data_IF_301613778171
#
_entry.id   IF_301613778171
#
_cell.length_a   1.000
_cell.length_b   1.000
_cell.length_c   1.000
_cell.angle_alpha   90.00
_cell.angle_beta   90.00
_cell.angle_gamma   90.00
#
_symmetry.space_group_name_H-M   'P 1'
#
loop_
_entity.id
_entity.type
_entity.pdbx_description
1 polymer ?
#
# COMPACT_ATOMS: atom_id res chain seq x y z
N UNK A 1 -31.76 -0.84 -45.40
CA UNK A 1 -30.55 -1.98 -44.89
C UNK A 1 -29.13 -0.82 -44.49
N UNK A 2 -29.22 0.38 -44.30
CA UNK A 2 -28.05 0.91 -43.80
C UNK A 2 -27.92 1.50 -42.50
N UNK A 3 -28.82 1.19 -41.62
CA UNK A 3 -28.74 1.73 -39.88
C UNK A 3 -28.54 1.28 -38.94
N UNK A 4 -27.69 -0.27 -39.24
CA UNK A 4 -27.53 -0.82 -38.14
C UNK A 4 -25.71 -1.42 -37.99
N UNK A 5 -25.29 -0.52 -38.78
CA UNK A 5 -23.81 -0.32 -38.72
C UNK A 5 -22.95 0.88 -38.03
N UNK A 6 -23.90 1.91 -37.98
CA UNK A 6 -23.37 2.50 -36.88
C UNK A 6 -23.62 2.86 -35.25
N UNK A 7 -24.10 1.83 -35.23
CA UNK A 7 -24.69 1.54 -33.32
C UNK A 7 -23.50 1.00 -32.95
N UNK A 8 -22.63 0.00 -34.00
CA UNK A 8 -21.64 -0.38 -33.02
C UNK A 8 -20.22 -0.03 -33.48
N UNK A 9 -19.94 1.00 -34.28
CA UNK A 9 -18.89 1.73 -34.12
C UNK A 9 -18.92 2.75 -32.83
N UNK A 10 -20.05 2.96 -32.48
CA UNK A 10 -20.09 4.03 -31.59
C UNK A 10 -19.65 3.80 -29.92
N UNK A 11 -20.16 2.62 -29.90
CA UNK A 11 -19.86 1.87 -28.45
C UNK A 11 -18.10 1.33 -28.07
N UNK A 12 -17.39 1.59 -29.57
CA UNK A 12 -15.83 0.77 -29.14
C UNK A 12 -15.22 2.35 -29.26
N UNK A 13 -15.75 3.40 -29.19
CA UNK A 13 -14.79 4.59 -29.26
C UNK A 13 -14.48 5.42 -27.44
N UNK A 14 -15.75 5.03 -26.92
CA UNK A 14 -15.88 5.07 -25.35
C UNK A 14 -14.97 4.93 -24.44
N UNK A 15 -14.35 3.79 -24.59
CA UNK A 15 -13.25 3.23 -23.66
C UNK A 15 -13.09 4.75 -22.79
N UNK A 16 -12.84 4.34 -21.27
CA UNK A 16 -12.85 5.94 -20.45
C UNK A 16 -11.57 6.31 -20.98
N UNK A 17 -11.40 7.65 -20.87
CA UNK A 17 -10.12 8.70 -21.05
C UNK A 17 -9.03 7.87 -20.75
N UNK A 18 -9.26 7.34 -19.56
CA UNK A 18 -7.74 6.70 -18.75
C UNK A 18 -7.41 5.51 -19.57
N UNK A 19 -7.91 4.86 -20.01
CA UNK A 19 -7.68 3.47 -20.86
C UNK A 19 -7.18 3.79 -22.05
N UNK A 20 -7.20 4.88 -22.91
CA UNK A 20 -6.74 5.40 -24.11
C UNK A 20 -5.28 5.73 -23.68
N UNK A 21 -4.64 6.31 -22.27
CA UNK A 21 -3.49 6.64 -22.04
C UNK A 21 -2.47 5.73 -22.32
N UNK A 22 -3.33 4.23 -21.36
CA UNK A 22 -1.96 3.83 -21.13
C UNK A 22 -1.95 2.07 -21.90
N UNK A 23 -3.05 2.01 -23.03
CA UNK A 23 -2.94 0.18 -23.47
C UNK A 23 -2.85 0.41 -24.66
N UNK A 24 -2.38 1.23 -25.79
CA UNK A 24 -2.06 0.93 -27.16
C UNK A 24 -0.96 -0.53 -27.85
N UNK A 25 -0.42 -0.29 -26.64
CA UNK A 25 0.98 -1.52 -27.10
C UNK A 25 0.88 -3.09 -26.28
N UNK A 26 -0.36 -2.85 -24.82
CA UNK A 26 -0.74 -4.14 -24.01
C UNK A 26 -1.29 -5.13 -24.67
N UNK A 27 -1.19 -6.51 -24.55
CA UNK A 27 -1.95 -7.62 -25.29
C UNK A 27 -2.86 -7.70 -23.77
N UNK A 28 -3.25 -6.94 -22.53
CA UNK A 28 -3.76 -6.92 -21.58
C UNK A 28 -3.96 -5.45 -20.80
N UNK A 29 -4.65 -5.33 -20.41
CA UNK A 29 -5.25 -3.78 -19.67
C UNK A 29 -4.59 -3.75 -17.91
N UNK A 30 -3.14 -3.52 -17.91
CA UNK A 30 -2.51 -4.26 -16.50
C UNK A 30 -2.83 -3.20 -15.41
N UNK A 31 -3.80 -3.68 -14.59
CA UNK A 31 -4.03 -3.11 -13.32
C UNK A 31 -2.65 -2.43 -12.36
N UNK A 32 -1.90 -3.55 -12.17
CA UNK A 32 -0.89 -2.87 -11.70
C UNK A 32 0.69 -3.07 -12.97
N UNK A 33 0.95 -2.14 -13.35
CA UNK A 33 1.73 -1.43 -14.20
C UNK A 33 3.61 -0.94 -14.02
N UNK A 34 3.74 -1.54 -12.96
CA UNK A 34 5.20 -1.57 -12.31
C UNK A 34 5.75 -2.00 -10.75
N UNK A 35 6.62 -3.04 -10.51
CA UNK A 35 7.09 -3.27 -9.67
C UNK A 35 7.07 -2.18 -8.52
N UNK A 36 7.20 -0.98 -8.71
CA UNK A 36 6.64 0.05 -7.49
C UNK A 36 5.23 0.54 -7.48
N UNK A 37 4.05 -0.07 -8.22
CA UNK A 37 3.21 0.78 -8.00
C UNK A 37 2.83 -0.46 -6.80
N UNK A 38 3.30 0.03 -5.62
CA UNK A 38 3.41 -0.85 -4.75
C UNK A 38 3.62 0.59 -3.53
N UNK A 39 2.92 0.29 -2.08
CA UNK A 39 3.65 1.28 -1.09
C UNK A 39 5.09 1.22 -0.77
N UNK A 40 5.44 2.07 -0.15
CA UNK A 40 7.07 2.18 -0.27
C UNK A 40 7.25 1.50 1.14
N UNK A 41 6.40 1.01 2.21
CA UNK A 41 7.02 0.43 3.47
C UNK A 41 7.17 -0.57 2.84
N UNK A 42 6.40 -1.05 1.91
CA UNK A 42 6.89 -2.67 1.28
C UNK A 42 8.37 -3.02 1.01
N UNK A 43 8.80 -2.04 0.35
CA UNK A 43 10.51 -1.52 -0.04
C UNK A 43 10.98 -1.40 1.11
N UNK A 44 10.92 -0.94 2.25
CA UNK A 44 11.66 -0.54 3.73
C UNK A 44 11.71 -2.16 4.14
N UNK A 45 10.10 -2.33 4.25
CA UNK A 45 10.22 -3.87 5.03
C UNK A 45 11.10 -5.02 4.32
N UNK A 46 10.86 -5.04 3.21
CA UNK A 46 11.79 -6.30 2.21
C UNK A 46 13.40 -6.18 2.38
N UNK A 47 13.97 -4.67 2.60
CA UNK A 47 15.24 -4.52 2.93
C UNK A 47 15.71 -4.80 4.53
N UNK A 48 14.73 -4.30 4.98
CA UNK A 48 14.69 -4.94 7.00
C UNK A 48 14.90 -6.66 6.67
N UNK A 49 13.83 -7.24 6.24
CA UNK A 49 13.61 -8.79 6.16
C UNK A 49 14.86 -9.84 5.85
N UNK A 50 15.70 -9.15 4.52
CA UNK A 50 16.57 -9.40 3.50
C UNK A 50 17.74 -9.16 4.35
N UNK A 51 17.82 -8.49 5.73
CA UNK A 51 19.07 -8.55 6.28
C UNK A 51 18.60 -8.90 7.68
N UNK A 52 17.43 -9.44 8.61
CA UNK A 52 17.34 -9.73 9.85
C UNK A 52 16.20 -11.41 9.78
N UNK A 53 15.78 -11.64 8.91
CA UNK A 53 15.01 -12.66 8.40
C UNK A 53 15.13 -13.22 7.49
N UNK A 54 16.56 -13.78 6.59
CA UNK A 54 16.27 -13.85 5.27
C UNK A 54 15.46 -15.22 4.99
N UNK A 55 15.92 -16.09 5.77
CA UNK A 55 15.38 -17.82 5.58
C UNK A 55 14.21 -17.75 5.75
N UNK A 56 13.33 -16.82 6.62
CA UNK A 56 12.04 -16.87 6.74
C UNK A 56 10.81 -17.36 6.02
N UNK A 57 10.24 -18.03 5.99
CA UNK A 57 9.38 -18.76 4.94
C UNK A 57 8.02 -18.24 5.35
N UNK A 58 6.95 -17.64 4.77
CA UNK A 58 5.44 -17.48 5.30
C UNK A 58 4.20 -17.85 4.60
N UNK A 59 3.40 -18.20 4.54
CA UNK A 59 2.21 -18.36 3.78
C UNK A 59 0.93 -16.64 4.09
N UNK A 60 1.10 -16.40 2.85
CA UNK A 60 -0.02 -15.01 3.02
C UNK A 60 -1.97 -15.63 2.79
N UNK A 61 -2.48 -14.85 2.84
CA UNK A 61 -4.14 -15.37 2.15
C UNK A 61 -4.68 -14.30 2.43
N UNK A 62 -5.66 -14.09 1.40
CA UNK A 62 -6.36 -12.79 1.07
C UNK A 62 -7.62 -13.36 1.87
N UNK A 63 -7.36 -12.81 2.46
CA UNK A 63 -9.21 -12.41 3.45
C UNK A 63 -10.47 -11.22 2.84
N UNK A 64 -11.39 -11.62 2.28
CA UNK A 64 -12.54 -10.46 1.81
C UNK A 64 -13.11 -10.70 3.68
N UNK A 65 -12.97 -9.66 4.26
CA UNK A 65 -13.69 -8.75 5.44
C UNK A 65 -15.34 -8.73 5.07
N UNK A 66 -15.52 -8.50 4.11
CA UNK A 66 -16.30 -7.83 3.62
C UNK A 66 -17.38 -8.99 2.91
N UNK A 67 -17.59 -9.56 4.25
CA UNK A 67 -18.73 -10.88 3.62
C UNK A 67 -20.15 -11.17 3.14
N UNK A 68 -20.70 -9.95 2.98
CA UNK A 68 -21.95 -9.59 1.81
C UNK A 68 -21.41 -9.11 0.49
N UNK A 69 -20.44 -9.31 0.36
CA UNK A 69 -19.76 -9.18 -1.32
C UNK A 69 -19.17 -10.10 -1.75
N UNK A 70 -19.63 -10.98 -2.53
CA UNK A 70 -19.50 -12.34 -3.17
C UNK A 70 -18.50 -11.95 -3.96
N UNK A 71 -17.04 -12.17 -4.33
CA UNK A 71 -15.58 -11.61 -5.37
C UNK A 71 -16.04 -12.66 -6.21
N UNK A 72 -16.40 -13.96 -6.30
CA UNK A 72 -16.12 -14.84 -7.15
C UNK A 72 -17.32 -14.92 -8.21
N UNK A 73 -18.03 -14.06 -7.13
CA UNK A 73 -19.70 -13.76 -8.25
C UNK A 73 -19.38 -12.37 -8.90
N UNK A 74 -18.55 -11.85 -9.11
CA UNK A 74 -18.50 -10.46 -9.86
C UNK A 74 -16.87 -10.44 -10.36
N UNK A 75 -16.16 -11.02 -9.83
CA UNK A 75 -14.92 -10.73 -10.80
C UNK A 75 -14.79 -12.28 -11.74
N UNK A 76 -14.59 -11.94 -12.98
CA UNK A 76 -14.14 -13.09 -13.77
C UNK A 76 -12.70 -13.67 -13.22
N UNK A 77 -12.52 -14.95 -13.25
CA UNK A 77 -11.74 -15.46 -12.63
C UNK A 77 -10.37 -15.49 -13.87
N UNK A 78 -10.71 -15.52 -14.73
CA UNK A 78 -9.56 -15.64 -16.37
C UNK A 78 -9.09 -14.59 -16.14
N UNK A 79 -9.86 -13.18 -15.98
CA UNK A 79 -9.23 -11.69 -16.01
C UNK A 79 -8.60 -11.71 -14.96
N UNK A 80 -8.79 -12.18 -13.65
CA UNK A 80 -8.12 -12.46 -12.25
C UNK A 80 -6.81 -13.15 -12.80
N UNK A 81 -6.67 -14.59 -13.07
CA UNK A 81 -5.28 -14.70 -13.50
C UNK A 81 -4.31 -14.23 -14.34
N UNK A 82 -5.15 -13.48 -15.27
CA UNK A 82 -4.27 -13.16 -16.67
C UNK A 82 -2.94 -11.32 -15.29
N UNK A 83 -4.28 -10.88 -14.45
CA UNK A 83 -3.50 -10.02 -14.02
C UNK A 83 -2.61 -10.15 -12.81
N UNK A 84 -2.80 -11.28 -12.24
CA UNK A 84 -1.95 -12.02 -11.36
C UNK A 84 -0.87 -12.31 -12.56
N UNK A 85 -0.69 -13.25 -13.00
CA UNK A 85 0.82 -13.98 -13.83
C UNK A 85 1.41 -12.35 -14.43
N UNK A 86 0.44 -11.45 -15.05
CA UNK A 86 1.03 -10.25 -15.55
C UNK A 86 1.82 -9.62 -14.05
N UNK A 87 1.84 -9.64 -13.30
CA UNK A 87 2.00 -8.84 -11.75
C UNK A 87 3.94 -9.76 -11.37
N UNK A 88 3.65 -11.23 -11.60
CA UNK A 88 4.30 -12.42 -11.66
C UNK A 88 5.88 -11.60 -12.68
N UNK A 89 5.50 -11.38 -13.97
CA UNK A 89 6.31 -11.02 -14.99
C UNK A 89 6.95 -9.64 -14.72
N UNK A 90 6.39 -8.62 -14.38
CA UNK A 90 6.97 -7.36 -13.97
C UNK A 90 8.41 -7.67 -13.47
N UNK A 91 9.20 -6.81 -14.14
CA UNK A 91 10.59 -6.53 -13.45
C UNK A 91 10.94 -5.04 -13.31
N UNK A 92 11.76 -4.49 -12.22
CA UNK A 92 12.17 -3.53 -12.28
C UNK A 92 12.67 -2.95 -13.17
N UNK A 93 12.53 -1.49 -14.20
CA UNK A 93 12.92 -1.46 -14.96
C UNK A 93 13.96 -0.51 -14.83
N UNK A 94 14.92 -0.33 -16.12
CA UNK A 94 16.55 0.27 -15.59
C UNK A 94 16.16 1.83 -15.11
N UNK A 95 14.94 3.30 -15.44
CA UNK A 95 14.81 4.27 -15.13
C UNK A 95 14.40 4.42 -13.08
N UNK A 96 13.31 3.18 -12.93
CA UNK A 96 12.54 2.93 -11.49
C UNK A 96 13.68 2.59 -10.45
N UNK A 97 14.90 1.59 -11.27
CA UNK A 97 16.60 1.28 -9.91
C UNK A 97 17.41 2.56 -9.73
N UNK A 98 17.09 3.82 -11.45
CA UNK A 98 17.75 4.72 -11.11
C UNK A 98 17.41 5.27 -10.15
N UNK A 99 15.94 5.51 -9.91
CA UNK A 99 15.19 6.60 -9.12
C UNK A 99 15.49 6.13 -7.21
N UNK A 100 15.62 4.54 -7.40
CA UNK A 100 15.64 4.03 -5.77
C UNK A 100 16.92 4.41 -5.68
N UNK A 101 17.85 4.11 -6.01
CA UNK A 101 19.71 4.85 -6.10
C UNK A 101 19.87 6.08 -5.90
N UNK A 102 19.31 6.71 -6.56
CA UNK A 102 19.37 7.87 -6.81
C UNK A 102 18.43 9.18 -5.60
N UNK A 103 17.59 8.83 -5.29
CA UNK A 103 16.38 9.85 -4.90
C UNK A 103 16.44 10.08 -3.52
N UNK A 104 16.15 11.15 -2.90
CA UNK A 104 16.21 11.41 -1.71
C UNK A 104 15.08 11.04 -1.21
N UNK A 105 14.76 9.99 -0.39
CA UNK A 105 13.76 10.06 1.10
C UNK A 105 14.06 10.51 2.26
N UNK A 106 13.30 11.44 2.57
CA UNK A 106 12.90 11.99 3.69
C UNK A 106 14.14 12.56 4.19
N UNK A 107 14.47 13.29 2.90
CA UNK A 107 16.00 14.07 2.88
C UNK A 107 17.14 13.34 3.29
N UNK A 108 17.29 12.06 2.58
CA UNK A 108 18.65 11.37 2.70
C UNK A 108 18.75 10.42 1.26
N UNK A 109 19.85 10.42 0.75
CA UNK A 109 20.59 9.64 0.32
C UNK A 109 20.73 8.44 0.94
N UNK A 110 20.79 7.63 -0.13
CA UNK A 110 21.04 5.88 -0.59
C UNK A 110 19.91 5.20 1.06
N UNK A 111 19.37 5.64 1.12
CA UNK A 111 17.46 4.93 2.07
C UNK A 111 17.94 3.01 1.69
N UNK A 112 17.99 2.88 0.35
CA UNK A 112 18.36 1.44 -0.13
C UNK A 112 19.63 1.20 -0.16
N UNK A 113 19.99 0.26 0.27
CA UNK A 113 21.22 -0.66 -0.42
C UNK A 113 21.65 -0.73 -1.77
N UNK A 114 22.83 -0.69 -2.08
CA UNK A 114 23.00 -1.14 -3.19
C UNK A 114 22.41 -2.78 -3.81
N UNK A 115 22.86 -3.63 -3.18
CA UNK A 115 22.38 -5.23 -2.40
C UNK A 115 20.71 -5.38 -2.96
N UNK A 116 20.53 -4.30 -1.82
CA UNK A 116 18.62 -4.40 -1.70
C UNK A 116 17.74 -3.88 -3.35
N UNK A 117 18.79 -2.84 -3.74
CA UNK A 117 18.36 -2.96 -5.10
C UNK A 117 18.50 -4.30 -6.40
N UNK A 118 19.88 -4.35 -5.75
CA UNK A 118 20.60 -5.36 -7.16
C UNK A 118 19.57 -6.78 -7.09
N UNK A 119 18.89 -6.75 -5.80
CA UNK A 119 17.92 -8.34 -5.25
C UNK A 119 16.61 -7.92 -5.90
N UNK A 120 15.90 -6.65 -5.89
CA UNK A 120 14.71 -6.21 -6.15
C UNK A 120 14.74 -6.39 -7.79
N UNK A 121 15.53 -5.80 -8.67
CA UNK A 121 15.88 -6.63 -9.74
C UNK A 121 15.95 -7.66 -10.78
N UNK A 122 15.94 -8.37 -9.61
CA UNK A 122 16.04 -10.04 -9.74
C UNK A 122 14.97 -10.86 -8.89
N UNK A 123 14.22 -9.92 -8.64
CA UNK A 123 13.08 -10.75 -7.83
C UNK A 123 12.41 -11.10 -8.78
N UNK A 124 11.55 -12.63 -8.33
CA UNK A 124 10.59 -13.11 -9.31
C UNK A 124 9.77 -13.49 -7.77
N UNK A 125 8.28 -12.96 -8.24
CA UNK A 125 6.97 -13.37 -7.09
C UNK A 125 6.73 -15.15 -7.26
N UNK A 126 6.56 -15.93 -6.21
CA UNK A 126 6.32 -16.89 -5.67
C UNK A 126 4.97 -16.92 -6.61
N UNK A 127 4.63 -18.59 -6.92
CA UNK A 127 3.42 -18.86 -6.94
C UNK A 127 2.05 -18.37 -6.28
N UNK A 128 0.99 -18.72 -6.51
CA UNK A 128 -0.24 -18.59 -5.87
C UNK A 128 -1.18 -19.40 -6.51
N UNK A 129 -1.84 -19.83 -5.41
CA UNK A 129 -3.38 -20.76 -5.43
C UNK A 129 -4.17 -19.88 -5.37
N UNK A 130 -5.27 -20.31 -5.94
CA UNK A 130 -6.88 -19.91 -6.20
C UNK A 130 -7.78 -20.72 -6.33
N UNK A 131 -8.90 -20.55 -5.17
CA UNK A 131 -9.62 -21.42 -4.96
C UNK A 131 -11.06 -20.58 -4.69
N UNK A 132 -12.33 -20.83 -5.17
CA UNK A 132 -13.34 -20.78 -5.60
C UNK A 132 -14.17 -21.37 -3.87
N UNK A 133 -14.42 -20.56 -3.08
CA UNK A 133 -15.43 -21.45 -2.09
C UNK A 133 -16.44 -20.56 -1.85
N UNK A 134 -17.63 -20.96 -1.38
CA UNK A 134 -18.88 -19.98 -1.07
C UNK A 134 -19.18 -18.88 -1.53
N UNK A 135 -19.08 -18.35 -3.00
CA UNK A 135 -18.36 -17.01 -3.30
C UNK A 135 -17.75 -16.19 -3.33
N UNK A 136 -16.62 -16.54 -2.37
CA UNK A 136 -15.10 -15.72 -2.38
C UNK A 136 -14.30 -16.57 -3.39
N UNK A 137 -12.84 -15.57 -3.17
CA UNK A 137 -12.31 -16.50 -4.11
C UNK A 137 -10.52 -16.70 -2.62
N UNK A 138 -10.34 -17.74 -2.57
CA UNK A 138 -9.38 -18.25 -1.74
C UNK A 138 -7.80 -18.06 -2.20
N UNK A 139 -7.10 -17.13 -2.01
CA UNK A 139 -5.70 -17.15 -2.67
C UNK A 139 -4.76 -16.88 -1.52
N UNK A 140 -4.12 -17.70 -1.79
CA UNK A 140 -2.92 -17.64 -0.98
C UNK A 140 -1.66 -17.78 -1.93
N UNK A 141 -0.14 -17.52 -1.22
CA UNK A 141 1.11 -16.83 -1.53
C UNK A 141 1.96 -17.82 -0.43
N UNK A 142 2.94 -18.69 -1.04
CA UNK A 142 3.72 -19.12 -0.06
C UNK A 142 5.36 -18.93 -0.52
N UNK A 143 5.86 -19.03 0.60
CA UNK A 143 7.61 -18.76 -0.18
C UNK A 143 8.38 -18.33 0.49
N UNK A 144 9.69 -17.47 0.70
CA UNK A 144 10.14 -16.50 1.06
C UNK A 144 9.25 -15.28 1.86
N UNK A 145 10.21 -14.74 2.87
CA UNK A 145 9.10 -13.90 3.66
C UNK A 145 9.21 -12.27 2.66
N UNK A 146 10.13 -12.42 2.35
CA UNK A 146 10.68 -11.08 1.55
C UNK A 146 10.09 -10.90 -0.09
N UNK A 147 10.05 -11.98 -0.69
CA UNK A 147 9.38 -12.14 -2.00
C UNK A 147 7.95 -11.86 -1.27
N UNK A 148 7.34 -13.30 -1.04
CA UNK A 148 6.03 -13.08 -0.70
C UNK A 148 4.93 -11.60 -0.19
N UNK A 149 5.80 -11.08 0.47
CA UNK A 149 5.06 -9.52 0.99
C UNK A 149 4.62 -8.15 -0.07
N UNK A 150 5.65 -8.79 -1.61
CA UNK A 150 5.12 -7.87 -2.67
C UNK A 150 3.92 -8.66 -3.00
N UNK A 151 3.08 -9.57 -2.86
CA UNK A 151 1.80 -9.50 -3.25
C UNK A 151 0.74 -8.86 -2.69
N UNK A 152 1.01 -8.67 -1.56
CA UNK A 152 -0.40 -7.74 -0.21
C UNK A 152 -0.45 -7.08 -1.56
N UNK A 153 -0.05 -6.03 -1.43
CA UNK A 153 -0.82 -4.39 -2.61
C UNK A 153 -1.08 -4.87 -3.30
N UNK A 154 -0.45 -5.65 -4.51
CA UNK A 154 -0.44 -5.45 -5.88
C UNK A 154 -2.10 -6.73 -5.92
N UNK A 155 -2.65 -7.70 -5.15
CA UNK A 155 -3.31 -8.56 -4.94
C UNK A 155 -4.44 -8.14 -4.48
N UNK A 156 -4.50 -6.84 -3.69
CA UNK A 156 -5.90 -6.72 -2.95
C UNK A 156 -6.02 -4.96 -4.08
N UNK A 157 -5.30 -4.62 -4.87
CA UNK A 157 -5.49 -3.77 -5.81
C UNK A 157 -5.88 -4.02 -6.48
N UNK A 158 -5.63 -5.46 -7.90
CA UNK A 158 -6.27 -6.05 -8.76
C UNK A 158 -7.82 -6.43 -8.19
N UNK A 159 -8.40 -7.20 -7.25
CA UNK A 159 -9.70 -7.55 -6.35
C UNK A 159 -10.18 -6.12 -6.46
N UNK A 160 -9.43 -5.03 -5.84
CA UNK A 160 -10.61 -3.56 -5.65
C UNK A 160 -10.72 -3.13 -7.08
N UNK A 161 -10.27 -2.97 -8.35
CA UNK A 161 -10.27 -2.56 -9.44
C UNK A 161 -11.11 -3.37 -9.73
N UNK A 162 -10.71 -4.64 -10.22
CA UNK A 162 -11.92 -5.86 -11.15
C UNK A 162 -13.23 -5.29 -10.70
N UNK A 163 -13.39 -5.57 -9.25
CA UNK A 163 -14.71 -5.36 -8.73
C UNK A 163 -15.51 -3.88 -9.03
N UNK A 164 -14.60 -2.78 -9.35
CA UNK A 164 -14.77 -1.28 -9.66
C UNK A 164 -15.12 -1.38 -11.14
N UNK A 165 -14.22 -2.36 -12.05
CA UNK A 165 -14.87 -2.82 -13.77
C UNK A 165 -16.12 -3.31 -13.88
N UNK A 166 -15.93 -4.50 -12.80
CA UNK A 166 -17.34 -5.21 -13.30
C UNK A 166 -19.12 -4.26 -12.59
N UNK A 167 -18.69 -3.77 -11.47
CA UNK A 167 -19.55 -2.46 -11.12
C UNK A 167 -20.22 -1.65 -12.21
N UNK A 168 -19.08 -0.54 -12.95
CA UNK A 168 -19.25 0.19 -14.05
C UNK A 168 -19.22 -0.53 -15.09
N UNK A 169 -19.44 -1.83 -15.78
CA UNK A 169 -19.44 -2.19 -17.00
C UNK A 169 -20.80 -2.10 -17.71
N UNK A 170 -22.14 -1.74 -16.25
CA UNK A 170 -23.25 -1.85 -16.78
C UNK A 170 -24.02 -0.58 -16.55
N UNK A 171 -22.71 0.88 -16.37
CA UNK A 171 -23.28 1.91 -16.59
C UNK A 171 -23.62 2.50 -17.40
N UNK A 172 -24.52 3.40 -17.82
CA UNK A 172 -24.39 4.10 -19.38
C UNK A 172 -23.85 5.21 -19.11
N UNK A 173 -22.94 5.94 -20.33
CA UNK A 173 -22.03 6.85 -20.29
C UNK A 173 -22.24 8.00 -19.29
N UNK A 174 -23.74 8.22 -19.37
CA UNK A 174 -24.21 9.76 -18.75
C UNK A 174 -23.99 9.21 -17.13
N UNK A 175 -24.22 8.26 -16.78
CA UNK A 175 -24.14 7.43 -15.25
C UNK A 175 -22.61 7.79 -14.76
N UNK A 176 -22.19 6.97 -15.70
CA UNK A 176 -20.48 7.21 -15.21
C UNK A 176 -19.97 8.50 -15.23
N UNK A 177 -20.67 9.65 -16.30
CA UNK A 177 -19.66 10.90 -16.00
C UNK A 177 -20.48 11.51 -14.80
N UNK A 178 -21.97 11.20 -14.17
CA UNK A 178 -22.21 11.58 -12.90
C UNK A 178 -21.62 10.75 -12.24
N UNK A 179 -21.08 9.76 -11.56
CA UNK A 179 -19.99 9.32 -10.89
C UNK A 179 -19.03 9.81 -10.73
N UNK A 180 -18.57 9.91 -11.58
CA UNK A 180 -16.84 10.48 -11.44
C UNK A 180 -16.98 12.29 -11.16
N UNK A 181 -18.27 12.87 -11.58
CA UNK A 181 -18.33 14.40 -11.43
C UNK A 181 -18.90 14.40 -10.00
N UNK A 182 -19.19 13.62 -9.01
CA UNK A 182 -19.74 13.38 -7.94
C UNK A 182 -18.53 13.22 -6.98
N UNK A 183 -17.62 12.22 -7.73
CA UNK A 183 -16.28 11.77 -6.66
C UNK A 183 -15.60 12.97 -6.63
N UNK A 184 -15.06 13.55 -8.21
CA UNK A 184 -14.26 14.90 -8.21
C UNK A 184 -14.73 16.00 -6.60
N UNK A 185 -16.07 16.41 -7.18
CA UNK A 185 -16.67 17.18 -5.95
C UNK A 185 -16.62 16.81 -4.33
N UNK A 186 -16.67 15.34 -4.17
CA UNK A 186 -16.10 15.17 -3.05
C UNK A 186 -14.90 15.11 -2.49
N UNK A 187 -14.00 15.20 -3.10
CA UNK A 187 -12.57 15.59 -3.23
C UNK A 187 -11.87 16.78 -3.01
N UNK A 188 -12.60 17.64 -4.07
CA UNK A 188 -12.49 19.21 -3.76
C UNK A 188 -12.96 19.52 -2.50
N UNK A 189 -14.60 19.33 -2.07
CA UNK A 189 -14.96 19.50 -0.89
C UNK A 189 -14.04 19.06 0.38
N UNK A 190 -13.61 17.84 0.31
CA UNK A 190 -12.77 17.31 1.41
C UNK A 190 -11.13 18.40 1.48
N UNK A 191 -10.59 18.75 0.35
CA UNK A 191 -9.78 19.83 0.64
C UNK A 191 -9.90 20.86 0.50
N UNK A 192 -11.26 21.22 1.02
CA UNK A 192 -11.63 22.82 1.59
C UNK A 192 -11.49 22.78 2.53
N UNK A 193 -12.14 21.54 2.59
CA UNK A 193 -12.64 21.29 4.85
C UNK A 193 -11.34 21.19 5.04
N UNK A 194 -9.85 20.56 4.29
CA UNK A 194 -8.84 20.27 5.84
C UNK A 194 -7.62 21.64 4.89
N UNK A 195 -8.14 22.35 4.37
CA UNK A 195 -7.10 23.97 3.96
C UNK A 195 -6.97 24.56 5.73
N UNK A 196 -7.88 24.84 6.25
CA UNK A 196 -7.64 25.54 7.04
C UNK A 196 -7.04 25.26 8.13
N UNK A 197 -6.78 23.91 8.60
CA UNK A 197 -6.12 23.18 9.88
C UNK A 197 -4.47 23.60 9.75
N UNK A 198 -3.90 24.47 10.09
CA UNK A 198 -2.45 24.48 10.25
C UNK A 198 -1.67 23.33 10.83
N UNK A 199 -0.64 23.95 10.66
CA UNK A 199 0.70 22.14 11.01
C UNK A 199 0.00 20.89 10.79
N UNK A 200 -0.94 20.74 10.12
CA UNK A 200 -1.38 19.18 10.15
C UNK A 200 -0.60 19.03 7.80
N UNK A 201 -0.50 17.71 8.18
CA UNK A 201 0.17 16.81 7.02
C UNK A 201 -0.61 15.57 6.77
N UNK A 202 -0.75 15.85 5.12
CA UNK A 202 -1.38 14.69 4.61
C UNK A 202 -0.48 14.06 3.74
N UNK A 203 -0.72 12.63 3.62
CA UNK A 203 -0.50 11.84 2.46
C UNK A 203 -1.63 10.68 1.65
N UNK A 204 -1.31 10.21 0.61
CA UNK A 204 -1.85 9.27 0.43
C UNK A 204 -1.72 7.83 0.57
N UNK A 205 -2.67 7.06 0.64
CA UNK A 205 -2.42 5.48 1.39
C UNK A 205 -3.49 4.82 0.65
N UNK A 206 -3.99 5.32 -1.00
CA UNK A 206 -5.28 4.34 -1.14
C UNK A 206 -4.71 3.28 -2.23
N UNK A 207 -3.40 2.87 -2.30
CA UNK A 207 -2.87 1.78 -3.21
C UNK A 207 -4.14 0.27 -3.41
N UNK A 208 -4.09 0.01 -2.15
CA UNK A 208 -4.44 -1.22 -2.05
C UNK A 208 -5.98 -1.32 -1.81
N UNK A 209 -6.47 -0.23 -1.94
CA UNK A 209 -8.03 -0.10 -1.99
C UNK A 209 -8.83 1.10 -2.96
N UNK A 210 -7.76 1.28 -3.80
CA UNK A 210 -8.23 1.91 -5.12
C UNK A 210 -9.01 1.83 -5.37
N UNK A 211 -9.82 2.59 -6.72
CA UNK A 211 -10.88 2.79 -7.68
C UNK A 211 -9.87 2.09 -8.99
N UNK A 212 -9.10 3.06 -9.04
CA UNK A 212 -8.52 2.41 -10.07
C UNK A 212 -6.78 3.07 -10.03
N UNK A 213 -5.92 2.58 -10.59
CA UNK A 213 -4.56 3.59 -10.73
C UNK A 213 -4.95 4.57 -10.93
N UNK A 214 -5.57 5.13 -12.13
CA UNK A 214 -6.03 6.34 -12.85
C UNK A 214 -6.54 7.17 -11.45
N UNK A 215 -7.28 7.05 -11.29
CA UNK A 215 -8.10 7.76 -10.38
C UNK A 215 -7.00 7.51 -9.01
N UNK A 216 -6.67 6.92 -8.31
CA UNK A 216 -5.52 7.13 -7.56
C UNK A 216 -4.97 8.26 -7.65
N UNK A 217 -3.91 8.31 -9.00
CA UNK A 217 -3.00 9.55 -9.37
C UNK A 217 -3.62 10.61 -9.52
N UNK A 218 -5.17 10.75 -10.11
CA UNK A 218 -5.47 11.91 -10.67
C UNK A 218 -5.79 12.46 -8.71
N UNK A 219 -6.32 12.02 -7.82
CA UNK A 219 -6.68 12.28 -6.82
C UNK A 219 -5.43 12.72 -6.16
N UNK A 220 -4.01 12.09 -5.88
CA UNK A 220 -3.05 12.70 -5.85
C UNK A 220 -2.38 14.31 -6.75
N UNK A 221 -2.91 14.05 -7.58
CA UNK A 221 -2.82 15.25 -8.15
C UNK A 221 -3.57 16.62 -7.76
N UNK A 222 -4.68 16.31 -7.32
CA UNK A 222 -5.71 16.47 -6.89
C UNK A 222 -5.60 17.86 -5.32
N UNK A 223 -5.10 16.70 -4.57
CA UNK A 223 -4.42 16.96 -3.45
C UNK A 223 -3.39 17.32 -3.59
N UNK A 224 -2.11 17.46 -4.24
CA UNK A 224 -1.20 18.61 -4.37
C UNK A 224 -1.48 19.93 -4.86
N UNK A 225 -2.03 20.06 -6.01
CA UNK A 225 -2.53 21.27 -6.46
C UNK A 225 -3.55 22.16 -5.36
N UNK A 226 -4.41 21.53 -4.62
CA UNK A 226 -5.37 21.96 -3.60
C UNK A 226 -5.04 21.83 -1.96
N UNK A 227 -3.41 21.46 -1.97
CA UNK A 227 -3.68 21.74 -0.35
C UNK A 227 -1.93 22.27 -0.50
N UNK A 228 -1.54 22.10 -1.50
CA UNK A 228 0.36 22.84 -1.46
C UNK A 228 1.01 21.82 -0.70
N UNK A 229 1.68 22.63 0.03
CA UNK A 229 2.55 22.29 1.24
C UNK A 229 2.00 21.48 2.69
N UNK A 230 0.32 21.19 2.40
CA UNK A 230 0.12 20.52 3.56
C UNK A 230 -0.08 18.54 2.87
N UNK A 231 0.12 18.99 1.46
CA UNK A 231 -0.20 17.75 0.56
C UNK A 231 1.53 16.93 0.95
N UNK A 232 2.43 16.16 1.50
CA UNK A 232 2.99 15.84 1.58
C UNK A 232 3.77 14.56 0.94
N UNK A 233 2.98 13.40 0.04
CA UNK A 233 3.36 12.56 -0.53
C UNK A 233 2.26 11.59 -0.88
N UNK A 234 2.56 10.58 -1.59
CA UNK A 234 1.92 9.20 -1.26
C UNK A 234 2.89 7.90 -1.10
N UNK A 235 2.09 7.02 -0.45
CA UNK A 235 2.92 5.75 -0.35
C UNK A 235 2.99 5.02 -1.39
N UNK A 236 2.36 5.28 -2.72
CA UNK A 236 2.82 4.59 -4.18
C UNK A 236 3.75 4.80 -4.60
N UNK A 237 4.59 4.17 -4.80
CA UNK A 237 5.99 4.31 -5.28
C UNK A 237 6.35 4.83 -6.54
N UNK A 238 5.62 4.23 -7.48
CA UNK A 238 5.21 4.75 -8.79
C UNK A 238 4.73 6.00 -9.18
N UNK A 239 3.84 6.07 -8.44
CA UNK A 239 2.87 7.68 -8.89
C UNK A 239 4.25 8.58 -7.80
N UNK A 240 4.75 8.43 -6.91
CA UNK A 240 6.02 9.26 -6.38
C UNK A 240 6.61 9.64 -7.31
N UNK A 241 7.19 8.98 -7.86
CA UNK A 241 8.95 8.62 -8.93
C UNK A 241 7.82 9.57 -10.06
N UNK A 242 6.82 9.37 -10.75
CA UNK A 242 6.24 10.30 -11.64
C UNK A 242 5.77 11.99 -11.44
N UNK A 243 5.65 11.72 -10.17
CA UNK A 243 4.96 13.25 -9.75
C UNK A 243 5.95 14.16 -8.62
N UNK A 244 7.36 13.36 -8.56
CA UNK A 244 8.29 14.07 -8.23
C UNK A 244 8.18 14.25 -6.65
N UNK A 245 7.17 13.23 -5.76
CA UNK A 245 6.38 13.26 -4.35
C UNK A 245 7.00 12.60 -3.88
N UNK A 246 7.46 13.11 -2.39
CA UNK A 246 7.79 12.09 -0.98
C UNK A 246 7.08 10.58 -1.37
N UNK A 247 8.27 9.52 -1.08
CA UNK A 247 7.38 8.44 -0.94
C UNK A 247 7.43 8.32 0.17
N UNK A 248 6.08 7.80 0.88
CA UNK A 248 5.97 8.40 2.36
C UNK A 248 5.09 6.57 3.01
N UNK A 249 5.86 5.99 3.74
CA UNK A 249 6.01 4.82 4.23
C UNK A 249 6.79 4.58 5.90
N UNK A 250 6.54 3.41 6.67
CA UNK A 250 7.60 3.63 7.57
C UNK A 250 7.38 1.95 7.81
N UNK A 251 7.00 1.32 9.10
CA UNK A 251 6.62 -0.17 9.47
C UNK A 251 5.51 -0.75 8.97
N UNK A 252 5.19 -1.33 9.08
CA UNK A 252 3.69 -2.25 9.41
C UNK A 252 3.64 -3.60 10.44
N UNK A 253 2.94 -3.70 10.99
CA UNK A 253 2.29 -5.41 11.74
C UNK A 253 2.31 -6.22 11.19
N UNK A 254 2.87 -6.60 10.10
CA UNK A 254 3.55 -7.95 9.82
C UNK A 254 4.80 -8.04 10.13
N UNK A 255 5.83 -7.58 10.48
CA UNK A 255 7.02 -7.53 11.52
C UNK A 255 6.73 -7.99 12.13
N UNK A 256 6.17 -7.32 13.61
CA UNK A 256 5.77 -7.94 15.12
C UNK A 256 5.28 -9.05 15.04
N UNK A 257 4.21 -9.12 13.93
CA UNK A 257 3.58 -10.74 13.76
C UNK A 257 4.89 -11.65 14.21
N UNK A 258 5.34 -11.70 12.73
CA UNK A 258 6.06 -13.01 12.01
C UNK A 258 7.27 -12.58 12.97
N UNK A 259 7.72 -11.92 14.01
CA UNK A 259 9.01 -11.81 14.72
C UNK A 259 8.33 -12.95 16.22
N UNK A 260 6.91 -12.09 16.26
CA UNK A 260 6.48 -12.84 17.28
C UNK A 260 6.52 -14.64 17.62
N UNK A 261 6.25 -14.63 16.04
CA UNK A 261 5.94 -16.48 15.34
C UNK A 261 7.03 -17.11 15.76
N UNK A 262 8.06 -16.38 15.23
CA UNK A 262 9.37 -16.72 15.56
C UNK A 262 9.98 -17.21 16.94
N UNK A 263 9.44 -16.27 17.67
CA UNK A 263 9.76 -16.85 19.01
C UNK A 263 9.18 -18.20 19.63
N UNK A 264 10.53 -18.55 20.54
CA UNK A 264 10.96 -19.67 21.03
C UNK A 264 10.51 -19.81 22.72
N UNK A 265 10.36 -18.64 23.44
CA UNK A 265 10.07 -18.42 24.45
C UNK A 265 9.22 -17.41 25.20
N UNK A 266 8.52 -17.36 26.24
CA UNK A 266 7.46 -16.72 26.20
C UNK A 266 8.36 -14.94 26.60
N UNK A 267 9.13 -14.75 27.16
CA UNK A 267 10.46 -13.93 27.00
C UNK A 267 10.44 -13.14 25.75
N UNK A 268 11.42 -14.14 24.52
CA UNK A 268 10.99 -13.65 23.49
C UNK A 268 9.98 -13.01 22.61
N UNK A 269 8.75 -13.78 22.98
CA UNK A 269 7.37 -12.99 22.47
C UNK A 269 7.02 -11.75 22.73
N UNK A 270 7.15 -11.34 23.94
CA UNK A 270 7.04 -10.11 25.02
C UNK A 270 7.85 -9.14 24.50
N UNK A 271 8.96 -9.75 23.72
CA UNK A 271 9.95 -8.68 23.47
C UNK A 271 10.36 -8.51 21.47
N UNK A 272 9.54 -9.57 21.29
CA UNK A 272 9.49 -9.32 19.95
C UNK A 272 8.86 -8.02 18.73
N UNK A 273 8.10 -7.40 19.76
CA UNK A 273 7.93 -5.95 18.86
C UNK A 273 8.78 -4.73 19.38
N UNK A 274 9.50 -5.04 20.60
CA UNK A 274 10.51 -3.93 20.39
C UNK A 274 11.69 -4.33 20.01
N UNK A 275 12.00 -5.40 19.79
CA UNK A 275 13.40 -6.09 18.61
C UNK A 275 13.00 -5.74 17.75
N UNK A 276 12.51 -5.70 17.24
CA UNK A 276 11.72 -4.94 15.72
C UNK A 276 12.32 -3.96 15.41
N UNK A 277 11.89 -3.25 16.55
CA UNK A 277 12.43 -1.19 16.46
C UNK A 277 13.47 -1.16 16.56
N UNK A 278 14.17 -1.86 17.45
CA UNK A 278 15.62 -1.56 17.70
C UNK A 278 16.47 -2.10 16.71
N UNK A 279 15.82 -3.14 15.90
CA UNK A 279 16.69 -3.57 14.17
C UNK A 279 16.16 -2.83 13.21
N UNK A 280 15.02 -2.29 13.16
CA UNK A 280 14.48 -0.67 12.61
C UNK A 280 15.62 -0.09 12.27
N UNK A 281 15.99 0.83 13.63
CA UNK A 281 16.57 1.49 14.03
C UNK A 281 18.44 1.62 13.79
N UNK A 282 18.95 0.72 13.06
CA UNK A 282 19.50 0.23 13.12
C UNK A 282 19.66 0.14 11.29
N UNK A 283 18.50 -0.45 10.90
CA UNK A 283 18.57 -1.06 9.55
C UNK A 283 18.56 0.84 8.71
N UNK A 284 17.91 1.91 9.42
CA UNK A 284 17.83 2.32 8.80
C UNK A 284 18.18 3.96 9.23
N UNK A 285 19.18 3.68 10.12
CA UNK A 285 20.37 4.47 10.55
C UNK A 285 19.58 5.57 11.34
N UNK A 286 18.97 5.09 12.33
CA UNK A 286 18.02 5.85 13.03
C UNK A 286 16.73 6.99 12.87
N UNK A 287 16.73 6.66 11.35
CA UNK A 287 15.66 7.15 11.03
C UNK A 287 14.49 6.33 10.51
N UNK A 288 12.89 7.24 10.23
CA UNK A 288 11.98 6.37 9.88
C UNK A 288 11.67 5.79 11.08
N UNK A 289 11.82 6.95 12.90
CA UNK A 289 11.65 6.49 14.10
C UNK A 289 9.94 6.66 14.40
N UNK A 290 9.08 5.70 13.51
CA UNK A 290 7.11 5.90 14.14
C UNK A 290 7.05 4.56 14.97
N UNK A 291 6.49 4.49 15.82
CA UNK A 291 6.15 3.34 16.61
C UNK A 291 4.63 2.98 16.30
N UNK A 292 4.16 1.54 16.06
CA UNK A 292 2.91 1.05 15.48
C UNK A 292 2.53 0.14 16.78
N UNK A 293 1.84 0.74 17.66
CA UNK A 293 1.91 0.13 19.00
C UNK A 293 0.60 -1.12 19.25
N UNK A 294 -0.15 -0.98 18.51
CA UNK A 294 -1.55 -1.99 18.27
C UNK A 294 -1.82 -2.97 17.64
N UNK A 295 -0.40 -3.17 17.29
CA UNK A 295 -0.28 -5.20 16.60
C UNK A 295 -0.56 -6.01 18.62
N UNK A 296 -0.41 -5.90 18.73
CA UNK A 296 -1.07 -6.58 20.71
C UNK A 296 -1.64 -5.85 21.59
N UNK A 297 -2.19 -4.31 20.76
CA UNK A 297 -2.97 -3.80 21.80
C UNK A 297 -1.89 -2.84 22.38
N UNK A 298 -2.37 -1.16 22.18
CA UNK A 298 -1.38 0.43 22.55
C UNK A 298 -1.20 0.46 24.11
N UNK A 299 -2.02 0.14 24.76
CA UNK A 299 -1.66 0.28 25.94
C UNK A 299 -0.86 -1.18 26.79
N UNK A 300 -1.37 -2.47 26.02
CA UNK A 300 -0.20 -3.55 26.65
C UNK A 300 1.20 -2.83 26.64
N UNK A 301 1.63 -2.36 24.99
CA UNK A 301 2.76 -1.81 24.08
C UNK A 301 3.35 -0.54 25.37
N UNK A 302 2.63 0.09 25.61
CA UNK A 302 3.31 1.43 26.08
C UNK A 302 3.57 0.99 27.46
N UNK A 303 2.34 0.07 28.18
CA UNK A 303 3.02 -0.69 29.46
C UNK A 303 4.25 -1.08 30.27
N UNK A 304 4.62 -1.73 28.60
CA UNK A 304 5.91 -2.59 28.69
C UNK A 304 7.10 -1.74 27.87
N UNK A 305 6.95 -0.69 27.19
CA UNK A 305 7.91 -0.05 26.66
C UNK A 305 9.24 0.31 27.56
N UNK A 306 10.16 -0.15 26.67
CA UNK A 306 11.92 0.15 27.27
C UNK A 306 11.99 1.24 26.82
N UNK A 307 13.17 2.20 28.29
CA UNK A 307 13.02 3.82 28.14
C UNK A 307 13.76 4.39 26.88
N UNK A 308 14.49 3.55 26.11
CA UNK A 308 14.99 4.40 25.07
C UNK A 308 13.96 4.48 24.13
N UNK A 309 12.81 3.77 24.22
CA UNK A 309 11.49 4.12 22.91
C UNK A 309 11.13 5.96 22.85
N UNK A 310 11.13 6.36 24.27
CA UNK A 310 11.10 7.50 24.64
C UNK A 310 11.66 8.65 23.04
N UNK A 311 12.99 8.22 22.63
CA UNK A 311 13.99 8.97 21.42
C UNK A 311 13.22 8.53 20.02
N UNK A 312 12.24 8.09 20.03
CA UNK A 312 11.22 7.88 19.09
C UNK A 312 10.78 9.37 18.41
N UNK A 313 10.83 9.52 17.37
CA UNK A 313 9.79 11.15 16.95
C UNK A 313 8.43 10.92 16.66
N UNK A 314 7.79 9.77 16.53
CA UNK A 314 6.83 9.29 16.03
C UNK A 314 5.91 8.30 16.41
N UNK A 315 4.66 8.51 16.27
CA UNK A 315 3.50 7.15 16.70
C UNK A 315 2.44 6.87 15.35
N UNK A 316 2.01 5.96 15.24
CA UNK A 316 0.75 5.91 14.05
C UNK A 316 -0.07 5.28 14.88
N UNK A 317 -1.22 5.80 15.10
CA UNK A 317 -2.64 5.11 15.22
C UNK A 317 -3.12 4.78 14.58
N UNK A 318 -3.15 3.36 14.21
CA UNK A 318 -3.81 2.48 12.92
C UNK A 318 -4.87 2.01 13.33
N UNK A 319 -5.16 1.84 14.77
CA UNK A 319 -7.03 0.79 15.19
C UNK A 319 -7.55 1.69 15.80
N UNK A 320 -8.69 1.01 15.86
CA UNK A 320 -9.46 1.91 17.41
C UNK A 320 -10.15 3.11 16.93
N UNK A 321 -10.40 3.90 18.13
CA UNK A 321 -10.49 5.12 17.84
C UNK A 321 -9.71 5.81 18.39
N UNK A 322 -9.29 6.57 17.12
CA UNK A 322 -8.27 7.74 17.34
C UNK A 322 -8.25 8.94 18.16
N UNK A 323 -9.16 9.40 18.86
CA UNK A 323 -9.27 10.40 19.87
C UNK A 323 -8.90 9.48 20.85
N UNK A 324 -9.24 8.24 21.68
CA UNK A 324 -8.70 7.22 22.23
C UNK A 324 -7.54 7.00 22.20
N UNK A 325 -7.34 6.84 21.38
CA UNK A 325 -5.10 6.31 20.72
C UNK A 325 -4.77 7.76 21.10
N UNK A 326 -5.16 8.75 20.80
CA UNK A 326 -4.31 9.69 20.80
C UNK A 326 -4.61 10.27 22.42
N UNK A 327 -5.06 9.91 23.12
CA UNK A 327 -5.59 10.36 24.66
C UNK A 327 -4.66 9.48 25.73
N UNK A 328 -4.56 8.41 25.09
CA UNK A 328 -3.60 6.92 25.58
C UNK A 328 -2.38 6.98 25.35
N UNK A 329 -1.76 7.43 24.31
CA UNK A 329 -0.44 8.15 24.12
C UNK A 329 0.02 9.46 24.72
N UNK A 330 -0.90 10.23 25.23
CA UNK A 330 -0.95 11.70 25.55
C UNK A 330 -0.58 11.57 27.45
N UNK A 331 -1.59 10.67 27.65
CA UNK A 331 -1.44 9.75 29.19
C UNK A 331 -0.51 9.14 29.23
N UNK A 332 0.05 8.63 28.84
CA UNK A 332 1.36 7.33 28.95
C UNK A 332 2.35 7.92 29.53
N UNK A 333 3.19 7.13 30.89
CA UNK A 333 3.87 7.88 31.23
C UNK A 333 5.17 7.70 30.54
N UNK A 334 5.77 9.20 30.50
CA UNK A 334 6.75 9.50 29.86
C UNK A 334 8.10 8.90 30.68
N UNK A 335 8.96 8.44 30.25
CA UNK A 335 10.59 8.44 30.77
C UNK A 335 11.08 9.81 31.22
N UNK A 336 10.74 10.86 30.81
CA UNK A 336 10.53 12.48 31.03
C UNK A 336 10.18 12.83 32.30
N UNK A 337 8.56 12.20 32.75
CA UNK A 337 7.88 12.45 34.26
C UNK A 337 8.54 11.77 35.11
N UNK A 338 9.22 10.89 35.42
CA UNK A 338 9.85 10.37 36.56
C UNK A 338 11.28 11.03 37.42
N UNK A 339 11.55 12.10 36.36
CA UNK A 339 12.69 12.78 36.72
C UNK A 339 12.43 14.13 37.34
N UNK A 340 11.90 14.67 38.08
CA UNK A 340 10.91 15.53 38.38
C UNK A 340 10.75 15.82 40.23
#
# INVERSE_FOLDING_TARGET
>A
MLAIGLKSLCYDFMIDIASRVYNHNWKIDPIVRSLLDIDFYKLLMAQFVLRNAPDVTVKFSVLNRSSKILLANVIDEEELREQLNHIRDLSLSKGESTWLRGNLFYGKRAIFRPSFIDWLEKLKLPEYEIRKKDGQFEISFEGPWAEVMFWEVPVLSVLTELRSKAVLKNMGRFELQVLYARAMTKLWEKIEQLKPFDGMRIADFGTRRRHSFLWQDWCVQAMCEGMGSKFIGTSNCLIAMRRELEAIGTNAHELPMIFSALAKTETELKQAPYKVLEDWHEEHDGNLRVILPDTYGTQNFLNNSPDWLASWTGVRIDSGDPEIGACLLYTSPSPRDETK
#
